data_IF_166273350853
#
_entry.id   IF_166273350853
#
_cell.length_a   1.000
_cell.length_b   1.000
_cell.length_c   1.000
_cell.angle_alpha   90.00
_cell.angle_beta   90.00
_cell.angle_gamma   90.00
#
_symmetry.space_group_name_H-M   'P 1'
#
loop_
_entity.id
_entity.type
_entity.pdbx_description
1 polymer ?
#
# COMPACT_ATOMS: atom_id res chain seq x y z
N UNK A 1 1.49 23.85 24.22
CA UNK A 1 0.35 22.58 24.04
C UNK A 1 0.90 22.94 22.41
N UNK A 2 1.07 21.46 21.75
CA UNK A 2 1.58 21.14 20.40
C UNK A 2 -0.56 21.49 19.74
N UNK A 3 -0.70 22.43 19.68
CA UNK A 3 -2.29 22.86 18.96
C UNK A 3 -1.75 23.49 17.48
N UNK A 4 -2.09 23.25 16.24
CA UNK A 4 -1.55 23.51 15.04
C UNK A 4 -0.66 22.96 14.28
N UNK A 5 -0.11 22.11 14.78
CA UNK A 5 1.09 21.07 14.31
C UNK A 5 0.70 20.02 13.45
N UNK A 6 0.76 20.20 11.79
CA UNK A 6 0.87 18.81 11.32
C UNK A 6 1.11 17.79 11.95
N UNK A 7 0.04 16.29 11.91
CA UNK A 7 0.40 15.13 12.44
C UNK A 7 0.36 13.92 11.68
N UNK A 8 1.10 13.03 11.26
CA UNK A 8 0.81 11.84 10.31
C UNK A 8 -0.90 11.37 10.54
N UNK A 9 -1.37 11.17 11.82
CA UNK A 9 -2.83 10.35 11.67
C UNK A 9 -4.11 11.57 11.41
N UNK A 10 -3.44 12.67 11.61
CA UNK A 10 -4.32 14.01 10.88
C UNK A 10 -4.13 14.09 9.34
N UNK A 11 -2.59 13.56 8.73
CA UNK A 11 -2.70 13.32 7.34
C UNK A 11 -3.20 12.42 6.94
N UNK A 12 -3.60 11.14 7.63
CA UNK A 12 -3.66 9.95 7.03
C UNK A 12 -6.02 10.24 6.88
N UNK A 13 -6.13 11.19 7.44
CA UNK A 13 -7.63 11.26 7.29
C UNK A 13 -8.12 11.72 5.81
N UNK A 14 -8.99 11.12 5.30
CA UNK A 14 -9.60 11.39 4.04
C UNK A 14 -9.85 12.64 3.73
N UNK A 15 -10.39 13.18 4.53
CA UNK A 15 -10.87 14.98 4.66
C UNK A 15 -9.69 15.79 4.23
N UNK A 16 -8.51 14.96 4.61
CA UNK A 16 -6.94 16.35 4.87
C UNK A 16 -6.99 16.62 3.12
N UNK A 17 -6.85 18.17 3.55
CA UNK A 17 -6.13 18.78 1.98
C UNK A 17 -4.79 18.00 1.91
N UNK A 18 -3.79 17.56 2.60
CA UNK A 18 -2.60 16.81 1.95
C UNK A 18 -2.40 15.67 1.37
N UNK A 19 -3.35 14.48 2.08
CA UNK A 19 -3.78 13.24 1.41
C UNK A 19 -4.28 13.56 -0.14
N UNK A 20 -5.17 14.14 -0.30
CA UNK A 20 -5.88 14.44 -1.07
C UNK A 20 -5.38 15.53 -2.35
N UNK A 21 -4.27 16.31 -1.87
CA UNK A 21 -2.71 16.73 -2.92
C UNK A 21 -2.11 15.96 -3.40
N UNK A 22 -1.71 14.90 -2.80
CA UNK A 22 -0.86 13.94 -2.19
C UNK A 22 -0.52 12.78 -3.56
N UNK A 23 -2.17 12.58 -3.04
CA UNK A 23 -2.46 11.13 -3.82
C UNK A 23 -2.76 11.54 -5.31
N UNK A 24 -3.30 12.92 -5.60
CA UNK A 24 -3.24 13.36 -6.88
C UNK A 24 -1.98 13.49 -7.77
N UNK A 25 -1.20 13.26 -7.52
CA UNK A 25 0.61 12.89 -7.66
C UNK A 25 0.85 12.19 -8.36
N UNK A 26 1.21 11.27 -10.10
CA UNK A 26 1.49 10.66 -10.39
C UNK A 26 3.12 10.02 -9.55
N UNK A 27 3.06 8.70 -9.89
CA UNK A 27 4.53 8.26 -9.43
C UNK A 27 5.58 9.02 -11.08
N UNK A 28 6.78 8.88 -10.23
CA UNK A 28 7.93 9.63 -11.32
C UNK A 28 8.04 8.83 -12.62
N UNK A 29 7.79 9.10 -13.79
CA UNK A 29 8.12 8.26 -15.28
C UNK A 29 8.95 7.08 -14.56
N UNK A 30 10.39 7.68 -14.69
CA UNK A 30 11.65 6.34 -14.69
C UNK A 30 11.52 5.82 -13.12
N UNK A 31 10.33 5.43 -12.28
CA UNK A 31 10.25 4.71 -11.15
C UNK A 31 8.87 3.62 -11.47
N UNK A 32 9.81 2.28 -11.66
CA UNK A 32 8.62 1.24 -11.28
C UNK A 32 8.29 1.11 -10.28
N UNK A 33 6.67 1.44 -10.30
CA UNK A 33 6.17 1.11 -9.05
C UNK A 33 5.81 -0.30 -8.53
N UNK A 34 5.77 -1.38 -7.34
CA UNK A 34 4.96 -2.64 -7.64
C UNK A 34 4.17 -2.22 -5.90
N UNK A 35 3.01 -2.92 -5.92
CA UNK A 35 2.50 -2.69 -4.33
C UNK A 35 2.00 -4.23 -3.98
N UNK A 36 2.44 -3.90 -2.41
CA UNK A 36 2.40 -5.01 -1.51
C UNK A 36 1.13 -4.94 -0.89
N UNK A 37 0.20 -5.48 -0.95
CA UNK A 37 -1.52 -4.91 0.26
C UNK A 37 -1.45 -6.15 0.97
N UNK A 38 -2.02 -6.06 2.22
CA UNK A 38 -2.35 -7.05 2.61
C UNK A 38 -3.90 -6.84 2.74
N UNK A 39 -4.90 -8.06 3.26
CA UNK A 39 -5.94 -8.59 3.11
C UNK A 39 -6.29 -9.42 4.53
N UNK A 40 -6.64 -8.99 6.05
CA UNK A 40 -7.44 -9.65 6.31
C UNK A 40 -8.91 -10.88 6.61
N UNK A 41 -9.11 -10.32 5.51
CA UNK A 41 -10.64 -11.12 5.41
C UNK A 41 -11.27 -10.80 3.81
N UNK A 42 -10.02 -12.59 3.58
CA UNK A 42 -9.81 -12.67 2.05
C UNK A 42 -11.35 -13.69 1.72
N UNK A 43 -11.99 -14.01 2.73
CA UNK A 43 -13.36 -14.96 2.56
C UNK A 43 -14.46 -13.75 2.51
N UNK A 44 -14.86 -12.44 2.39
CA UNK A 44 -15.39 -11.68 2.13
C UNK A 44 -15.22 -11.13 0.39
N UNK A 45 -16.67 -10.42 0.30
CA UNK A 45 -16.39 -10.14 -0.88
C UNK A 45 -15.36 -8.39 -1.45
N UNK A 46 -14.71 -8.35 -2.26
CA UNK A 46 -13.44 -7.86 -2.59
C UNK A 46 -13.69 -6.30 -2.34
N UNK A 47 -15.14 -5.47 -2.34
CA UNK A 47 -15.12 -4.65 -1.88
C UNK A 47 -15.29 -4.35 -0.52
N UNK A 48 -14.93 -5.31 0.40
CA UNK A 48 -14.85 -5.04 2.02
C UNK A 48 -13.98 -5.39 2.42
N UNK A 49 -12.90 -6.04 1.30
CA UNK A 49 -11.21 -6.35 1.49
C UNK A 49 -10.91 -4.99 2.61
N UNK A 50 -10.09 -5.82 3.63
CA UNK A 50 -9.37 -4.56 4.42
C UNK A 50 -8.18 -5.47 5.15
N UNK A 51 -7.59 -4.65 5.63
CA UNK A 51 -6.17 -5.26 6.35
C UNK A 51 -6.30 -5.37 7.83
N UNK A 52 -7.41 -4.43 8.76
CA UNK A 52 -8.40 -3.86 9.90
C UNK A 52 -7.85 -3.00 10.20
N UNK A 53 -6.90 -1.96 9.29
CA UNK A 53 -6.85 -0.40 9.34
C UNK A 53 -7.32 0.19 7.99
N UNK A 54 -6.61 -0.12 6.95
CA UNK A 54 -7.02 0.36 5.60
C UNK A 54 -8.12 -0.69 4.67
N UNK A 55 -8.54 -0.36 4.12
CA UNK A 55 -9.42 -0.92 2.95
C UNK A 55 -8.64 -0.86 1.46
N UNK A 56 -8.70 -2.17 1.37
CA UNK A 56 -7.99 -2.46 0.18
C UNK A 56 -8.02 -1.49 -1.18
N UNK A 57 -9.48 -0.73 -1.53
CA UNK A 57 -9.90 0.20 -2.59
C UNK A 57 -8.56 1.55 -1.87
N UNK A 58 -8.80 1.87 -0.95
CA UNK A 58 -7.56 2.85 -0.24
C UNK A 58 -6.27 2.60 -0.53
N UNK A 59 -5.77 1.28 -0.73
CA UNK A 59 -4.36 1.22 -0.89
C UNK A 59 -4.15 0.46 -2.17
N UNK A 60 -4.90 0.37 -3.04
CA UNK A 60 -4.94 -0.46 -4.62
C UNK A 60 -4.34 1.23 -5.46
N UNK A 61 -3.51 0.97 -6.13
CA UNK A 61 -3.22 1.84 -7.56
C UNK A 61 -3.17 1.56 -8.70
N UNK A 62 -3.77 1.71 -9.65
CA UNK A 62 -3.89 1.19 -11.16
C UNK A 62 -3.04 1.27 -11.56
N UNK A 63 -1.49 1.84 -11.41
CA UNK A 63 -0.76 2.44 -12.51
C UNK A 63 0.53 0.90 -11.55
N UNK A 64 0.09 0.09 -10.90
CA UNK A 64 1.39 -0.66 -10.46
C UNK A 64 1.68 -1.33 -11.32
N UNK A 65 3.41 -1.89 -11.56
CA UNK A 65 3.74 -3.01 -12.81
C UNK A 65 3.44 -4.32 -11.46
N UNK A 66 3.20 -4.73 -10.73
CA UNK A 66 2.63 -5.43 -10.19
C UNK A 66 2.16 -5.43 -8.43
N UNK A 67 0.98 -6.09 -8.33
CA UNK A 67 0.37 -6.11 -7.05
C UNK A 67 0.39 -7.40 -6.70
N UNK A 68 0.80 -8.27 -5.46
CA UNK A 68 0.67 -8.92 -4.59
C UNK A 68 -0.16 -8.27 -3.34
N UNK A 69 -1.26 -9.37 -3.21
CA UNK A 69 -2.48 -9.50 -1.92
C UNK A 69 -1.54 -10.29 -1.09
N UNK A 70 -1.57 -10.46 0.14
CA UNK A 70 -0.66 -11.01 0.89
C UNK A 70 -2.36 -11.13 1.83
N UNK A 71 -2.59 -12.56 2.38
CA UNK A 71 -3.25 -12.77 3.80
C UNK A 71 -2.79 -12.28 4.82
N UNK A 72 -3.15 -11.33 5.59
CA UNK A 72 -2.48 -10.81 6.35
C UNK A 72 -2.98 -9.55 7.44
N UNK A 73 -2.74 -8.95 8.68
CA UNK A 73 -3.27 -7.60 8.72
C UNK A 73 -2.79 -6.90 8.58
N UNK A 74 -2.46 -5.72 8.96
CA UNK A 74 -1.88 -4.57 8.77
C UNK A 74 -0.24 -4.60 8.63
N UNK A 75 0.28 -4.88 9.42
CA UNK A 75 1.63 -5.49 9.61
C UNK A 75 2.16 -6.78 8.45
N UNK A 76 2.27 -6.83 7.21
CA UNK A 76 2.64 -8.15 6.83
C UNK A 76 4.08 -8.06 6.34
N UNK A 77 4.86 -7.76 7.14
CA UNK A 77 6.37 -7.61 6.60
C UNK A 77 6.86 -8.41 7.29
N UNK A 78 6.70 -9.59 8.24
CA UNK A 78 7.06 -10.99 8.46
C UNK A 78 6.30 -11.51 8.06
N UNK A 79 5.64 -11.95 7.38
CA UNK A 79 4.93 -12.56 6.66
C UNK A 79 5.83 -13.40 5.12
N UNK A 80 5.85 -14.93 5.35
CA UNK A 80 6.91 -15.10 4.08
C UNK A 80 6.54 -15.03 2.80
N UNK A 81 5.13 -14.75 2.46
CA UNK A 81 5.02 -14.20 0.91
C UNK A 81 5.38 -12.77 0.83
N UNK A 82 5.04 -11.79 1.40
CA UNK A 82 5.73 -10.62 1.92
C UNK A 82 7.17 -10.56 1.21
N UNK A 83 7.84 -11.44 2.25
CA UNK A 83 9.27 -11.65 2.26
C UNK A 83 9.81 -11.91 0.86
N UNK A 84 9.33 -13.01 0.14
CA UNK A 84 9.45 -13.74 -1.01
C UNK A 84 9.08 -12.31 -2.04
N UNK A 85 8.04 -12.09 -2.02
CA UNK A 85 7.53 -10.45 -3.63
C UNK A 85 8.75 -9.65 -3.26
N UNK A 86 8.74 -9.15 -1.95
CA UNK A 86 10.14 -8.06 -1.92
C UNK A 86 11.19 -8.60 -2.81
N UNK A 87 11.79 -10.07 -2.09
CA UNK A 87 12.99 -10.86 -3.22
C UNK A 87 12.70 -10.75 -4.43
N UNK A 88 11.55 -11.37 -4.85
CA UNK A 88 11.28 -11.45 -6.19
C UNK A 88 11.34 -9.83 -7.06
N UNK A 89 11.14 -8.73 -6.16
CA UNK A 89 10.74 -7.35 -6.96
C UNK A 89 12.85 -7.49 -7.03
N UNK A 90 13.37 -7.12 -6.22
CA UNK A 90 14.51 -7.08 -6.25
C UNK A 90 15.98 -7.55 -7.11
N UNK A 91 15.16 -8.62 -7.36
CA UNK A 91 16.11 -9.84 -8.07
C UNK A 91 15.65 -9.33 -9.74
N UNK A 92 14.42 -9.13 -9.52
CA UNK A 92 13.78 -8.65 -11.07
C UNK A 92 14.67 -7.54 -11.20
N UNK A 93 14.68 -6.31 -10.75
CA UNK A 93 15.74 -5.22 -10.94
C UNK A 93 16.80 -4.85 -11.09
N UNK A 94 17.46 -6.18 -10.38
CA UNK A 94 18.87 -6.18 -11.00
C UNK A 94 19.38 -7.36 -12.12
N UNK A 95 18.39 -7.83 -13.00
CA UNK A 95 18.59 -8.13 -13.77
C UNK A 95 18.58 -9.75 -14.03
N UNK A 96 17.74 -10.68 -12.67
CA UNK A 96 17.86 -11.67 -12.56
C UNK A 96 16.25 -12.54 -13.03
N UNK A 97 15.63 -11.75 -13.06
CA UNK A 97 14.23 -12.58 -13.40
C UNK A 97 14.08 -11.69 -14.96
#
# INVERSE_FOLDING_TARGET
TFKGIPKSTGNMDPGSSFIKTFSAAPVAPDVTYHSIISVKNMDEPKEKWTDGVVKYESAHIDYAASERVVHSGHSTQGETETIEEVRRILLKHIGIY
#
